data_IF_120489907950
#
_entry.id   IF_120489907950
#
_cell.length_a   1.000
_cell.length_b   1.000
_cell.length_c   1.000
_cell.angle_alpha   90.00
_cell.angle_beta   90.00
_cell.angle_gamma   90.00
#
_symmetry.space_group_name_H-M   'P 1'
#
loop_
_entity.id
_entity.type
_entity.pdbx_description
1 polymer ?
#
# COMPACT_ATOMS: atom_id res chain seq x y z
N UNK A 1 -38.47 40.41 66.25
CA UNK A 1 -38.28 39.06 66.82
C UNK A 1 -38.05 38.25 66.21
N UNK A 2 -36.95 37.97 66.62
CA UNK A 2 -36.71 36.40 67.50
C UNK A 2 -37.11 35.36 66.18
N UNK A 3 -35.95 34.13 65.76
CA UNK A 3 -34.95 33.65 66.60
C UNK A 3 -34.40 32.39 66.18
N UNK A 4 -33.01 32.26 65.43
CA UNK A 4 -32.46 31.60 66.04
C UNK A 4 -33.14 29.91 66.04
N UNK A 5 -31.94 28.62 65.77
CA UNK A 5 -31.01 28.21 65.86
C UNK A 5 -31.21 26.60 65.01
N UNK A 6 -30.43 25.97 64.23
CA UNK A 6 -29.14 24.95 64.45
C UNK A 6 -29.64 23.94 65.23
N UNK A 7 -28.37 22.97 65.00
CA UNK A 7 -27.63 21.65 63.94
C UNK A 7 -27.39 20.76 64.72
N UNK A 8 -26.59 19.66 63.84
CA UNK A 8 -25.88 18.68 63.99
C UNK A 8 -25.66 17.89 62.89
N UNK A 9 -24.28 17.63 62.27
CA UNK A 9 -22.94 17.36 62.97
C UNK A 9 -21.90 17.63 62.47
N UNK A 10 -20.52 17.82 62.89
CA UNK A 10 -19.27 18.82 62.30
C UNK A 10 -18.84 17.05 62.44
N UNK A 11 -17.50 16.80 62.05
CA UNK A 11 -15.95 16.63 62.24
C UNK A 11 -15.00 16.29 61.11
N UNK A 12 -14.44 17.32 60.76
CA UNK A 12 -13.31 18.14 60.66
C UNK A 12 -11.86 17.04 60.95
N UNK A 13 -10.60 17.30 60.66
CA UNK A 13 -10.01 17.48 59.54
C UNK A 13 -8.67 16.80 59.69
N UNK A 14 -7.79 17.22 58.58
CA UNK A 14 -6.49 17.15 59.02
C UNK A 14 -5.70 16.76 59.63
N UNK A 15 -4.99 15.90 59.49
CA UNK A 15 -3.38 16.14 59.26
C UNK A 15 -2.32 15.36 60.74
N UNK A 16 -1.51 14.67 59.98
CA UNK A 16 0.22 14.34 60.87
C UNK A 16 0.97 14.17 59.78
N UNK A 17 1.75 14.68 59.19
CA UNK A 17 3.13 14.29 58.96
C UNK A 17 4.09 14.29 60.06
N UNK A 18 4.06 12.90 60.18
CA UNK A 18 5.76 12.33 61.14
C UNK A 18 6.61 11.60 60.10
N UNK A 19 7.46 11.64 59.52
CA UNK A 19 8.75 11.77 59.77
C UNK A 19 10.11 10.60 59.61
N UNK A 20 10.96 10.54 58.83
CA UNK A 20 11.78 9.77 58.83
C UNK A 20 12.37 8.61 60.36
N UNK A 21 12.18 7.07 59.65
CA UNK A 21 13.57 6.45 60.42
C UNK A 21 14.05 5.04 59.15
N UNK A 22 15.22 5.88 59.27
CA UNK A 22 15.62 4.69 58.34
C UNK A 22 16.30 3.19 59.12
N UNK A 23 16.09 2.40 58.02
CA UNK A 23 16.03 1.02 58.37
C UNK A 23 16.22 0.55 56.99
N UNK A 24 17.92 0.19 57.06
CA UNK A 24 18.45 -0.56 55.82
C UNK A 24 18.10 -2.15 55.82
N UNK A 25 16.99 -2.48 55.09
CA UNK A 25 17.04 -4.02 54.55
C UNK A 25 17.22 -3.94 53.13
N UNK A 26 18.68 -4.31 52.40
CA UNK A 26 18.75 -4.43 51.06
C UNK A 26 18.40 -5.82 50.80
N UNK A 27 16.90 -5.66 50.20
CA UNK A 27 16.01 -6.51 49.87
C UNK A 27 16.37 -6.09 48.09
N UNK A 28 17.39 -6.46 47.41
CA UNK A 28 17.58 -6.37 45.93
C UNK A 28 16.29 -6.51 45.06
N UNK A 29 15.52 -5.21 44.94
CA UNK A 29 14.90 -4.84 44.02
C UNK A 29 15.36 -4.60 42.64
N UNK A 30 16.05 -6.01 41.80
CA UNK A 30 15.82 -5.38 40.56
C UNK A 30 14.90 -4.44 40.11
N UNK A 31 14.48 -3.40 39.99
CA UNK A 31 13.89 -2.37 39.38
C UNK A 31 13.64 -3.02 37.99
N UNK A 32 13.26 -3.36 37.52
CA UNK A 32 12.87 -3.52 35.74
C UNK A 32 12.51 -2.48 35.56
N UNK A 33 14.17 -1.31 34.89
CA UNK A 33 13.83 -0.34 34.48
C UNK A 33 13.11 -0.52 33.17
N UNK A 34 11.44 0.25 32.75
CA UNK A 34 11.06 -0.04 31.67
C UNK A 34 12.07 0.69 30.44
N UNK A 35 12.06 -0.93 29.48
CA UNK A 35 13.13 -0.17 28.28
C UNK A 35 12.05 0.65 27.81
N UNK A 36 12.71 1.92 27.78
CA UNK A 36 11.63 2.90 26.45
C UNK A 36 12.10 2.23 25.14
N UNK A 37 11.21 2.28 24.81
CA UNK A 37 11.10 1.16 23.29
C UNK A 37 11.26 2.81 22.73
N UNK A 38 12.30 3.35 21.96
CA UNK A 38 12.42 4.51 21.27
C UNK A 38 11.44 4.42 20.31
N UNK A 39 10.80 5.61 19.97
CA UNK A 39 9.72 5.75 19.07
C UNK A 39 10.12 5.70 17.81
N UNK A 40 9.60 4.80 16.56
CA UNK A 40 10.01 5.20 15.05
C UNK A 40 10.61 6.32 14.79
N UNK A 41 11.71 6.54 13.90
CA UNK A 41 11.65 7.62 13.14
C UNK A 41 11.44 7.75 12.37
N UNK A 42 10.63 8.65 11.59
CA UNK A 42 10.29 8.45 10.35
C UNK A 42 11.18 9.91 9.13
N UNK A 43 11.64 9.00 8.22
CA UNK A 43 12.24 10.72 7.30
C UNK A 43 11.59 10.57 6.14
N UNK A 44 10.77 11.67 5.39
CA UNK A 44 9.71 11.47 4.22
C UNK A 44 10.55 11.48 3.07
N UNK A 45 9.78 10.66 2.17
CA UNK A 45 10.66 10.34 0.91
C UNK A 45 9.62 10.76 -0.38
N UNK A 46 10.18 11.24 -1.64
CA UNK A 46 8.95 10.90 -2.70
C UNK A 46 9.62 10.36 -4.04
N UNK A 47 8.79 9.72 -4.72
CA UNK A 47 9.27 9.10 -5.85
C UNK A 47 8.27 9.22 -6.98
N UNK A 48 9.22 9.51 -8.30
CA UNK A 48 8.54 9.01 -9.51
C UNK A 48 8.23 7.69 -9.91
N UNK A 49 6.84 7.24 -9.91
CA UNK A 49 6.84 5.71 -10.69
C UNK A 49 6.66 5.64 -11.75
N UNK A 50 7.41 5.10 -12.84
CA UNK A 50 7.15 4.32 -14.04
C UNK A 50 6.94 3.00 -14.77
N UNK A 51 6.31 2.29 -15.10
CA UNK A 51 6.87 1.05 -15.11
C UNK A 51 6.38 0.41 -16.60
N UNK A 52 6.01 -1.17 -16.65
CA UNK A 52 5.43 -1.63 -17.72
C UNK A 52 4.85 -3.08 -16.62
N UNK A 53 3.78 -3.43 -17.12
CA UNK A 53 2.96 -4.87 -16.58
C UNK A 53 3.23 -5.84 -17.61
N UNK A 54 2.78 -6.80 -17.79
CA UNK A 54 2.82 -7.54 -18.68
C UNK A 54 1.77 -8.91 -18.08
N UNK A 55 0.57 -9.03 -19.39
CA UNK A 55 -0.07 -10.16 -18.75
C UNK A 55 0.30 -11.58 -19.52
N UNK A 56 0.62 -12.42 -18.53
CA UNK A 56 1.31 -13.98 -18.75
C UNK A 56 0.61 -14.22 -20.63
N UNK A 57 -0.82 -14.57 -19.91
CA UNK A 57 -1.85 -15.49 -21.11
C UNK A 57 -1.14 -14.63 -22.31
N UNK A 58 -1.40 -13.64 -22.81
CA UNK A 58 -1.72 -12.75 -23.83
C UNK A 58 -0.62 -12.02 -24.28
N UNK A 59 0.51 -11.76 -23.70
CA UNK A 59 1.89 -11.30 -23.81
C UNK A 59 1.25 -9.55 -23.84
N UNK A 60 0.14 -9.12 -23.61
CA UNK A 60 -0.74 -7.69 -23.53
C UNK A 60 0.47 -6.79 -22.53
N UNK A 61 0.81 -5.53 -22.51
CA UNK A 61 1.52 -4.36 -22.01
C UNK A 61 0.47 -3.51 -21.23
N UNK A 62 0.96 -2.91 -20.17
CA UNK A 62 0.30 -1.93 -19.44
C UNK A 62 1.22 -1.01 -19.24
N UNK A 63 1.27 0.20 -19.56
CA UNK A 63 2.44 1.32 -19.61
C UNK A 63 1.98 1.17 -18.33
N UNK A 64 2.49 2.20 -17.32
CA UNK A 64 2.35 2.75 -15.75
C UNK A 64 3.42 3.53 -15.36
N UNK A 65 2.57 4.68 -15.02
CA UNK A 65 2.89 5.87 -15.17
C UNK A 65 2.91 7.18 -16.29
N UNK A 66 3.42 7.99 -15.39
CA UNK A 66 4.29 8.86 -14.63
C UNK A 66 3.66 8.49 -13.29
N UNK A 67 3.33 7.71 -12.30
CA UNK A 67 2.89 8.55 -10.93
C UNK A 67 3.75 8.29 -10.00
N UNK A 68 3.57 8.23 -8.80
CA UNK A 68 3.78 8.88 -7.43
C UNK A 68 3.68 7.95 -5.98
N UNK A 69 4.73 7.92 -5.73
CA UNK A 69 4.58 7.33 -4.40
C UNK A 69 5.19 8.19 -3.37
N UNK A 70 4.15 9.20 -2.12
CA UNK A 70 4.80 9.41 -1.46
C UNK A 70 4.87 8.72 0.13
N UNK A 71 5.62 9.23 0.73
CA UNK A 71 6.02 8.42 1.85
C UNK A 71 6.83 8.97 3.14
N UNK A 72 7.44 7.84 3.95
CA UNK A 72 8.58 8.37 4.21
C UNK A 72 9.22 6.26 4.96
N UNK A 73 10.59 6.52 5.13
CA UNK A 73 11.37 5.36 5.63
C UNK A 73 11.19 5.51 6.88
N UNK A 74 11.00 4.36 7.77
CA UNK A 74 10.41 4.17 9.22
C UNK A 74 11.78 3.53 9.47
N UNK A 75 12.45 4.17 10.56
CA UNK A 75 13.60 3.16 11.34
C UNK A 75 13.18 2.88 12.40
N UNK A 76 13.11 1.59 13.27
CA UNK A 76 12.50 0.78 14.38
C UNK A 76 14.08 0.39 14.73
N UNK A 77 14.88 0.68 15.39
CA UNK A 77 15.84 0.10 16.21
C UNK A 77 16.76 -0.22 14.67
N UNK A 78 16.96 -1.58 14.68
CA UNK A 78 17.79 -2.07 13.35
C UNK A 78 17.16 -2.37 12.33
N UNK A 79 15.44 -2.25 12.27
CA UNK A 79 14.79 -2.63 10.99
C UNK A 79 14.63 -0.76 10.22
N UNK A 80 15.22 -1.42 9.01
CA UNK A 80 14.10 -0.11 8.16
C UNK A 80 13.23 -0.49 7.19
N UNK A 81 12.50 0.34 7.24
CA UNK A 81 11.44 -0.16 5.89
C UNK A 81 10.80 1.10 5.53
N UNK A 82 10.08 1.08 4.89
CA UNK A 82 9.20 1.93 4.18
C UNK A 82 7.46 2.03 3.89
N UNK A 83 7.26 2.97 3.96
CA UNK A 83 5.59 3.50 4.23
C UNK A 83 4.82 4.40 3.31
N UNK A 84 4.33 4.40 2.43
CA UNK A 84 3.69 5.35 1.65
C UNK A 84 2.75 5.20 0.43
N UNK A 85 2.07 6.28 -0.14
CA UNK A 85 0.67 5.96 -0.81
C UNK A 85 0.73 6.04 -1.88
N UNK A 86 0.70 5.37 -2.96
CA UNK A 86 0.70 5.36 -4.32
C UNK A 86 -0.42 5.82 -5.01
N UNK A 87 0.26 6.48 -5.72
CA UNK A 87 -0.96 7.30 -7.21
C UNK A 87 -0.53 6.95 -8.56
N UNK A 88 -1.60 6.49 -9.27
CA UNK A 88 -1.16 6.15 -10.20
C UNK A 88 -2.53 7.38 -11.29
N UNK A 89 -1.84 7.18 -12.56
CA UNK A 89 -2.75 7.97 -13.45
C UNK A 89 -3.08 6.78 -14.46
N UNK A 90 -4.44 6.67 -14.79
CA UNK A 90 -5.02 5.83 -15.84
C UNK A 90 -4.46 5.05 -17.05
N UNK A 91 -3.89 4.42 -16.98
CA UNK A 91 -2.96 3.71 -17.81
C UNK A 91 -3.78 3.34 -19.06
N UNK A 92 -2.96 2.70 -20.21
CA UNK A 92 -3.26 2.46 -21.45
C UNK A 92 -3.26 0.93 -21.99
N UNK A 93 -3.81 -0.17 -21.85
CA UNK A 93 -3.45 -1.74 -21.77
C UNK A 93 -3.49 -2.10 -23.53
N UNK A 94 -2.44 -2.09 -24.12
CA UNK A 94 -2.48 -2.54 -25.36
C UNK A 94 -2.23 -4.45 -25.56
N UNK A 95 -3.21 -5.02 -26.28
CA UNK A 95 -3.05 -6.46 -26.39
C UNK A 95 -3.73 -6.67 -27.58
N UNK A 96 -2.68 -7.70 -27.64
CA UNK A 96 -2.71 -8.21 -29.24
C UNK A 96 -2.78 -9.80 -29.39
N UNK A 97 -3.53 -10.30 -30.07
CA UNK A 97 -4.14 -11.61 -30.11
C UNK A 97 -4.11 -12.19 -31.93
N UNK A 98 -3.59 -14.04 -31.85
CA UNK A 98 -3.69 -14.04 -32.94
C UNK A 98 -2.18 -13.67 -33.96
N UNK A 99 -1.01 -13.49 -33.62
CA UNK A 99 -0.03 -13.03 -34.18
C UNK A 99 -0.35 -11.49 -34.61
N UNK A 100 -1.28 -10.63 -33.76
CA UNK A 100 -1.03 -9.19 -34.53
C UNK A 100 -2.63 -9.31 -34.87
N UNK A 101 -3.12 -10.57 -35.30
CA UNK A 101 -4.85 -10.07 -36.45
C UNK A 101 -5.41 -9.50 -35.17
N UNK A 102 -5.93 -9.54 -33.80
CA UNK A 102 -6.93 -9.04 -33.38
C UNK A 102 -6.08 -7.87 -32.20
N UNK A 103 -6.82 -6.48 -32.11
CA UNK A 103 -6.03 -5.69 -31.52
C UNK A 103 -6.88 -5.22 -30.26
N UNK A 104 -6.54 -5.26 -29.15
CA UNK A 104 -7.73 -4.53 -28.21
C UNK A 104 -6.79 -3.71 -27.74
N UNK A 105 -7.31 -2.67 -27.24
CA UNK A 105 -7.28 -1.77 -26.39
C UNK A 105 -8.26 -1.14 -25.15
N UNK A 106 -7.52 -1.12 -24.34
CA UNK A 106 -8.57 -0.34 -23.07
C UNK A 106 -8.09 0.24 -21.96
N UNK A 107 -8.86 1.53 -21.33
CA UNK A 107 -8.68 2.10 -20.24
C UNK A 107 -8.14 1.19 -18.88
N UNK A 108 -7.36 1.16 -18.14
CA UNK A 108 -6.86 0.56 -16.76
C UNK A 108 -6.53 1.42 -15.77
N UNK A 109 -7.40 1.37 -14.99
CA UNK A 109 -7.19 2.45 -13.26
C UNK A 109 -6.54 1.60 -12.36
N UNK A 110 -5.63 1.77 -11.45
CA UNK A 110 -5.10 1.04 -10.40
C UNK A 110 -5.65 1.74 -9.16
N UNK A 111 -6.79 1.66 -8.52
CA UNK A 111 -6.94 2.12 -6.87
C UNK A 111 -6.64 1.28 -5.86
N UNK A 112 -5.28 2.18 -5.21
CA UNK A 112 -4.62 1.21 -3.66
C UNK A 112 -5.31 0.95 -3.11
N UNK A 113 -5.87 0.22 -2.03
CA UNK A 113 -6.71 -0.14 -1.20
C UNK A 113 -6.54 0.16 0.45
N UNK A 114 -4.81 0.79 0.34
CA UNK A 114 -3.96 0.79 1.71
C UNK A 114 -2.94 1.41 0.95
N UNK A 115 -1.99 1.57 2.38
CA UNK A 115 -0.85 2.17 1.92
C UNK A 115 0.21 0.94 1.82
N UNK A 116 1.18 1.68 0.53
CA UNK A 116 2.48 0.40 0.41
C UNK A 116 3.19 0.45 1.44
N UNK A 117 3.66 -0.64 1.98
CA UNK A 117 4.51 -1.14 3.07
C UNK A 117 5.68 -2.09 2.93
N UNK A 118 6.84 -1.98 2.89
CA UNK A 118 8.11 -2.47 2.30
C UNK A 118 9.12 -2.72 4.12
N UNK A 119 10.02 -3.85 3.81
CA UNK A 119 10.93 -3.92 4.62
C UNK A 119 12.24 -4.07 3.89
N UNK A 120 13.37 -3.90 4.31
CA UNK A 120 14.73 -3.70 4.15
C UNK A 120 14.98 -4.74 4.53
N UNK A 121 16.12 -6.02 4.40
CA UNK A 121 16.62 -7.05 5.17
C UNK A 121 17.57 -7.80 4.07
N UNK A 122 18.76 -8.00 4.18
CA UNK A 122 19.89 -8.23 3.90
C UNK A 122 20.32 -7.41 2.79
N UNK A 123 20.32 -6.27 2.39
CA UNK A 123 20.00 -5.54 1.42
C UNK A 123 19.27 -4.88 -0.12
N UNK A 124 17.93 -5.85 0.59
CA UNK A 124 16.64 -6.52 -0.65
C UNK A 124 15.67 -5.78 0.22
N UNK A 125 15.28 -4.67 -0.46
CA UNK A 125 13.79 -3.81 -0.41
C UNK A 125 12.50 -4.96 -0.72
N UNK A 126 11.72 -5.61 -0.16
CA UNK A 126 10.41 -5.89 -0.17
C UNK A 126 9.49 -5.37 -0.19
N UNK A 127 8.62 -4.94 -0.68
CA UNK A 127 7.02 -4.01 -0.79
C UNK A 127 6.19 -4.54 -1.09
N UNK A 128 5.13 -4.90 -0.75
CA UNK A 128 3.63 -5.37 -0.24
C UNK A 128 2.63 -4.32 -0.79
N UNK A 129 2.08 -4.19 -1.71
CA UNK A 129 0.33 -2.99 -1.51
C UNK A 129 -0.92 -4.16 -2.53
N UNK A 130 -1.68 -3.55 -2.01
CA UNK A 130 -3.09 -4.17 -2.48
C UNK A 130 -3.84 -3.01 -3.45
N UNK A 131 -4.43 -3.16 -4.62
CA UNK A 131 -5.15 -2.50 -4.94
C UNK A 131 -6.31 -3.20 -5.87
N UNK A 132 -7.57 -2.32 -5.95
CA UNK A 132 -8.27 -2.80 -6.71
C UNK A 132 -7.73 -2.14 -8.70
N UNK A 133 -8.30 -3.07 -9.82
CA UNK A 133 -7.89 -2.86 -10.90
C UNK A 133 -9.08 -2.49 -11.45
N UNK A 134 -9.25 -1.78 -12.43
CA UNK A 134 -10.64 -1.14 -12.93
C UNK A 134 -10.54 -0.97 -14.72
N UNK A 135 -11.24 -1.29 -15.40
CA UNK A 135 -11.20 -1.45 -16.93
C UNK A 135 -12.34 -1.09 -17.44
N UNK A 136 -12.07 -0.33 -18.39
CA UNK A 136 -13.78 0.42 -19.03
C UNK A 136 -12.68 1.02 -20.56
N UNK A 137 -13.57 1.34 -21.01
CA UNK A 137 -13.42 1.96 -22.49
C UNK A 137 -12.51 1.06 -23.55
N UNK A 138 -12.85 -0.13 -23.43
CA UNK A 138 -12.67 -1.43 -24.46
C UNK A 138 -12.77 -0.77 -25.93
N UNK A 139 -11.79 -0.80 -26.62
CA UNK A 139 -12.25 -1.03 -28.06
C UNK A 139 -11.39 -1.89 -28.49
N UNK A 140 -12.05 -2.99 -29.49
CA UNK A 140 -11.90 -4.03 -29.95
C UNK A 140 -11.41 -4.07 -31.86
N UNK A 141 -10.60 -4.83 -32.44
CA UNK A 141 -10.87 -4.75 -33.99
C UNK A 141 -9.49 -5.39 -34.83
N UNK A 142 -9.74 -6.07 -35.91
CA UNK A 142 -8.74 -6.60 -36.76
C UNK A 142 -7.90 -5.49 -37.09
N UNK A 143 -6.32 -5.72 -37.03
CA UNK A 143 -5.15 -5.31 -37.35
C UNK A 143 -5.42 -3.90 -36.72
N UNK A 144 -5.99 -2.94 -35.88
CA UNK A 144 -6.26 -1.59 -35.77
C UNK A 144 -7.85 -1.95 -34.57
N UNK A 145 -7.87 -1.28 -33.17
CA UNK A 145 -9.02 -1.47 -32.40
C UNK A 145 -9.87 -0.01 -32.83
N UNK A 146 -11.12 -0.41 -33.72
CA UNK A 146 -11.93 0.50 -34.10
C UNK A 146 -13.85 0.51 -33.74
N UNK A 147 -13.60 -0.99 -32.85
CA UNK A 147 -15.33 -1.06 -32.53
C UNK A 147 -15.44 -0.84 -30.98
N UNK A 148 -15.61 -0.06 -30.41
CA UNK A 148 -16.12 -0.10 -29.22
C UNK A 148 -17.14 -0.98 -28.41
N UNK A 149 -16.46 -1.79 -27.49
CA UNK A 149 -17.35 -2.99 -26.97
C UNK A 149 -18.33 -2.10 -25.42
N UNK A 150 -19.69 -2.06 -25.76
CA UNK A 150 -20.52 -1.61 -24.66
C UNK A 150 -19.84 -2.22 -23.35
N UNK A 151 -19.22 -1.21 -22.35
CA UNK A 151 -19.15 -1.25 -20.87
C UNK A 151 -20.41 -0.91 -20.05
N UNK A 152 -20.20 -1.77 -19.24
CA UNK A 152 -21.98 -1.30 -18.57
C UNK A 152 -21.42 0.44 -17.94
N UNK A 153 -22.43 1.06 -17.27
CA UNK A 153 -22.32 2.55 -16.95
C UNK A 153 -21.05 2.67 -15.96
N UNK A 154 -20.61 1.08 -15.03
CA UNK A 154 -19.74 1.19 -14.78
C UNK A 154 -18.66 0.25 -14.79
N UNK A 155 -17.10 0.98 -14.67
CA UNK A 155 -16.08 0.14 -15.03
C UNK A 155 -16.31 -1.65 -14.66
N UNK A 156 -15.63 -2.45 -15.39
CA UNK A 156 -15.42 -3.48 -14.79
C UNK A 156 -14.31 -3.79 -13.76
N UNK A 157 -14.26 -4.28 -12.91
CA UNK A 157 -13.60 -4.39 -11.33
C UNK A 157 -13.11 -5.59 -11.15
N UNK A 158 -11.99 -5.89 -10.14
CA UNK A 158 -11.24 -7.14 -9.76
C UNK A 158 -12.31 -7.47 -8.82
N UNK A 159 -12.84 -8.96 -8.65
CA UNK A 159 -13.70 -9.26 -7.53
C UNK A 159 -13.27 -9.28 -6.03
N UNK A 160 -12.04 -8.93 -5.91
CA UNK A 160 -10.59 -9.10 -4.92
C UNK A 160 -9.80 -7.97 -5.49
N UNK A 161 -9.20 -7.27 -4.19
CA UNK A 161 -7.90 -6.42 -4.62
C UNK A 161 -7.08 -7.79 -5.19
N UNK A 162 -6.25 -7.15 -5.95
CA UNK A 162 -4.92 -7.97 -6.91
C UNK A 162 -3.84 -7.60 -5.27
N UNK A 163 -2.81 -8.47 -4.60
CA UNK A 163 -1.38 -8.56 -3.89
C UNK A 163 -0.52 -8.10 -4.85
N UNK A 164 0.11 -7.33 -4.66
CA UNK A 164 1.57 -6.82 -5.53
C UNK A 164 2.68 -7.09 -4.27
N UNK A 165 3.68 -7.90 -4.92
CA UNK A 165 4.64 -7.72 -3.76
C UNK A 165 6.23 -7.52 -4.97
N UNK A 166 6.75 -6.55 -5.09
CA UNK A 166 8.09 -6.11 -5.95
C UNK A 166 9.12 -6.41 -4.49
N UNK A 167 9.98 -6.93 -5.80
CA UNK A 167 11.65 -6.70 -5.21
C UNK A 167 12.39 -5.81 -5.52
N UNK A 168 13.40 -4.85 -4.64
CA UNK A 168 14.26 -4.29 -5.41
C UNK A 168 15.44 -4.96 -4.46
N UNK A 169 16.30 -5.40 -5.72
CA UNK A 169 17.64 -6.20 -4.77
C UNK A 169 18.76 -5.02 -4.44
N UNK A 170 19.73 -5.66 -3.23
CA UNK A 170 20.60 -4.58 -3.33
C UNK A 170 20.35 -3.12 -3.25
N UNK A 171 19.62 -2.73 -2.85
CA UNK A 171 19.06 -1.19 -3.32
C UNK A 171 19.94 -0.30 -2.30
N UNK A 172 19.78 0.88 -3.10
CA UNK A 172 20.06 1.77 -2.24
C UNK A 172 19.48 2.64 -2.27
N UNK A 173 18.69 3.22 -0.99
CA UNK A 173 17.42 3.91 -1.02
C UNK A 173 17.45 5.52 -1.08
N UNK A 174 18.96 5.81 -1.58
CA UNK A 174 19.42 7.68 -2.15
C UNK A 174 19.77 7.48 -3.78
N UNK A 175 19.97 5.73 -4.36
CA UNK A 175 20.09 5.98 -5.41
C UNK A 175 19.04 7.23 -6.58
N UNK A 176 19.66 7.55 -7.73
CA UNK A 176 18.03 8.50 -8.59
C UNK A 176 17.84 6.93 -9.08
N UNK A 177 17.42 6.54 -9.13
CA UNK A 177 16.56 5.38 -10.01
C UNK A 177 17.07 4.14 -8.60
N UNK A 178 15.18 3.24 -8.73
CA UNK A 178 15.59 2.31 -7.33
C UNK A 178 14.52 1.01 -8.57
N UNK A 179 14.67 0.09 -9.52
CA UNK A 179 14.21 -0.53 -10.24
C UNK A 179 13.82 -1.95 -9.33
N UNK A 180 12.53 -1.86 -9.48
CA UNK A 180 11.73 -3.08 -8.89
C UNK A 180 10.75 -3.75 -9.47
N UNK A 181 10.62 -5.06 -9.10
CA UNK A 181 10.48 -6.38 -10.05
C UNK A 181 9.39 -7.18 -8.59
N UNK A 182 8.34 -8.05 -10.14
CA UNK A 182 7.27 -8.81 -9.00
C UNK A 182 6.81 -9.13 -10.10
N UNK A 183 6.15 -10.80 -9.43
CA UNK A 183 5.43 -11.59 -9.95
C UNK A 183 4.08 -11.41 -9.60
N UNK A 184 2.81 -10.88 -10.23
CA UNK A 184 1.54 -10.68 -9.61
C UNK A 184 0.32 -11.70 -9.85
N UNK A 185 -0.42 -12.22 -9.72
CA UNK A 185 -1.95 -12.71 -10.12
C UNK A 185 -2.84 -11.33 -10.05
N UNK A 186 -3.68 -11.47 -11.55
CA UNK A 186 -5.09 -10.52 -11.90
C UNK A 186 -6.02 -11.37 -11.45
N UNK A 187 -7.06 -10.96 -10.14
CA UNK A 187 -7.95 -11.87 -10.07
C UNK A 187 -9.36 -11.48 -11.12
N UNK A 188 -10.07 -12.35 -10.49
CA UNK A 188 -11.46 -12.60 -11.70
C UNK A 188 -11.82 -11.15 -11.68
N UNK A 189 -12.64 -10.79 -12.77
CA UNK A 189 -13.58 -9.49 -12.84
C UNK A 189 -14.91 -9.68 -13.33
N UNK A 190 -15.68 -8.67 -12.35
CA UNK A 190 -17.21 -8.36 -12.85
C UNK A 190 -17.18 -7.04 -13.35
N UNK A 191 -18.86 -7.25 -13.43
CA UNK A 191 -19.51 -6.17 -13.53
C UNK A 191 -18.79 -5.48 -15.28
N UNK A 192 -18.34 -6.45 -15.87
CA UNK A 192 -18.17 -6.44 -17.36
C UNK A 192 -19.19 -6.93 -18.53
N UNK A 193 -20.53 -6.47 -18.24
CA UNK A 193 -21.40 -6.17 -19.03
C UNK A 193 -21.74 -8.03 -19.78
N UNK A 194 -21.30 -8.25 -20.81
CA UNK A 194 -21.47 -9.40 -21.39
C UNK A 194 -20.17 -10.44 -21.95
N UNK A 195 -19.30 -10.14 -21.11
CA UNK A 195 -18.07 -10.32 -21.29
C UNK A 195 -16.99 -10.71 -20.20
N UNK A 196 -17.85 -10.81 -18.81
CA UNK A 196 -17.04 -11.48 -17.38
C UNK A 196 -16.00 -11.98 -17.88
N UNK A 197 -16.97 -13.09 -18.24
CA UNK A 197 -15.80 -14.74 -18.81
C UNK A 197 -14.85 -14.19 -19.85
N UNK A 198 -15.09 -13.66 -20.89
CA UNK A 198 -14.04 -13.61 -21.72
C UNK A 198 -12.83 -12.60 -21.98
N UNK A 199 -13.36 -11.24 -20.71
CA UNK A 199 -12.10 -10.81 -20.46
C UNK A 199 -10.94 -11.40 -19.52
N UNK A 200 -11.73 -12.12 -18.52
CA UNK A 200 -11.35 -12.79 -17.30
C UNK A 200 -10.20 -14.08 -17.78
N UNK A 201 -11.09 -14.62 -19.26
CA UNK A 201 -10.07 -16.10 -19.23
C UNK A 201 -8.85 -15.65 -20.17
N UNK A 202 -8.98 -14.22 -20.53
CA UNK A 202 -8.15 -13.94 -21.43
C UNK A 202 -6.78 -13.41 -20.64
N UNK A 203 -7.13 -12.47 -19.35
CA UNK A 203 -6.33 -11.61 -18.75
C UNK A 203 -6.25 -11.60 -17.38
N UNK A 204 -7.05 -12.93 -16.98
CA UNK A 204 -6.76 -13.31 -15.26
C UNK A 204 -6.22 -14.67 -15.23
N UNK A 205 -5.49 -14.29 -13.71
CA UNK A 205 -4.59 -15.78 -13.65
C UNK A 205 -3.19 -15.39 -13.32
N UNK A 206 -2.33 -16.18 -12.83
CA UNK A 206 -1.09 -16.35 -12.05
C UNK A 206 0.30 -15.59 -13.05
N UNK A 207 1.08 -15.33 -13.13
CA UNK A 207 2.59 -15.35 -13.23
C UNK A 207 2.50 -14.10 -14.10
N UNK A 208 1.54 -12.94 -13.80
CA UNK A 208 2.13 -11.53 -14.77
C UNK A 208 2.82 -11.12 -13.72
N UNK A 209 4.30 -10.29 -14.54
CA UNK A 209 4.79 -9.54 -14.54
C UNK A 209 4.76 -8.01 -14.04
N UNK A 210 5.72 -7.54 -13.01
CA UNK A 210 5.60 -6.13 -13.13
C UNK A 210 6.54 -5.56 -12.99
N UNK A 211 7.80 -5.16 -13.93
CA UNK A 211 8.66 -3.90 -13.63
C UNK A 211 8.42 -2.55 -13.61
N UNK A 212 8.66 -2.04 -12.37
CA UNK A 212 9.04 -0.20 -11.77
C UNK A 212 10.21 0.20 -11.82
N UNK A 213 10.63 1.31 -12.78
CA UNK A 213 11.50 2.15 -11.51
C UNK A 213 11.10 3.48 -10.87
N UNK A 214 11.64 3.33 -9.42
CA UNK A 214 11.26 4.74 -8.38
C UNK A 214 12.48 5.79 -8.93
N UNK A 215 11.94 6.55 -9.16
CA UNK A 215 12.86 8.04 -9.00
C UNK A 215 12.52 8.86 -8.33
N UNK A 216 13.97 8.85 -7.48
CA UNK A 216 13.82 9.86 -6.26
C UNK A 216 14.07 11.08 -6.49
N UNK A 217 12.54 11.91 -6.27
CA UNK A 217 12.23 13.48 -6.51
C UNK A 217 13.17 14.21 -5.15
N UNK A 218 13.62 13.51 -4.26
CA UNK A 218 14.77 14.56 -3.22
C UNK A 218 15.93 15.40 -3.64
#
# INVERSE_FOLDING_TARGET
MFGRTRPKTARRRLGTVVALTSAIAVAGSLAATPALADDPVEIPVSYTVTGKATVKKTGGTLDLGPGRLDGALVIDGDNVGIRGNLSLPPSTANISLVSGVFKIKARVRIEPTGPVTGTLANGDLTTRSQANMLIDNIVVGLFYPVIPLPTAPSACKTVKPLDLTLVSKNVDLFAPSIPSSGVFTIPEFKDCFINDLALGALISGPGNTINLDLKSNI
#
